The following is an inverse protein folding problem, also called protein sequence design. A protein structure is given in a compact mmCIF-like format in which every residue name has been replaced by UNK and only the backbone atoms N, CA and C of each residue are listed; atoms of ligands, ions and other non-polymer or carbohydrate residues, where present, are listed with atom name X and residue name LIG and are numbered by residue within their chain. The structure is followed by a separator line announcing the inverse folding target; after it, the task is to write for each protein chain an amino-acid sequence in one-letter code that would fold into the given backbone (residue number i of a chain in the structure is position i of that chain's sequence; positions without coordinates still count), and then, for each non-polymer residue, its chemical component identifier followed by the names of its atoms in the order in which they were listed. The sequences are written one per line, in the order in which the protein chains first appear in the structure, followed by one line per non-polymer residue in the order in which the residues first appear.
data_IF_570957930819
#
_entry.id   IF_570957930819
#
_cell.length_a   1.000
_cell.length_b   1.000
_cell.length_c   1.000
_cell.angle_alpha   90.00
_cell.angle_beta   90.00
_cell.angle_gamma   90.00
#
_symmetry.space_group_name_H-M   'P 1'
#
loop_
_entity.id
_entity.type
_entity.pdbx_description
1 polymer ?
#
# COMPACT_ATOMS: atom_id res chain seq x y z
N UNK A 1 1.76 -3.95 18.22
CA UNK A 1 2.89 -5.43 17.84
C UNK A 1 2.61 -5.75 16.69
N UNK A 2 3.95 -5.70 15.83
CA UNK A 2 4.19 -6.38 14.61
C UNK A 2 3.85 -7.51 14.34
N UNK A 3 3.12 -8.06 13.52
CA UNK A 3 3.00 -9.51 13.08
C UNK A 3 4.05 -10.03 12.81
N UNK A 4 3.55 -11.16 12.28
CA UNK A 4 4.60 -12.24 11.97
C UNK A 4 4.62 -13.20 10.99
N UNK A 5 5.41 -14.01 10.59
CA UNK A 5 5.09 -14.79 9.09
C UNK A 5 3.96 -16.04 9.08
N UNK A 6 3.66 -16.18 10.56
CA UNK A 6 2.65 -17.08 10.97
C UNK A 6 1.14 -16.47 11.56
N UNK A 7 1.46 -15.16 11.55
CA UNK A 7 0.20 -14.19 11.99
C UNK A 7 0.43 -12.55 11.77
N UNK A 8 -0.74 -13.02 11.24
CA UNK A 8 -1.14 -11.15 10.19
C UNK A 8 -1.80 -10.50 11.75
N UNK A 9 -1.59 -9.09 11.73
CA UNK A 9 -1.97 -8.08 12.92
C UNK A 9 -2.03 -7.12 12.11
N UNK A 10 -1.94 -6.59 11.24
CA UNK A 10 -1.88 -5.41 10.03
C UNK A 10 -3.64 -5.04 10.08
N UNK A 11 -3.26 -3.67 11.09
CA UNK A 11 -4.72 -2.84 10.90
C UNK A 11 -4.47 -1.12 10.28
N UNK A 12 -5.37 -1.33 8.99
CA UNK A 12 -5.12 -0.25 8.06
C UNK A 12 -6.02 0.93 8.47
N UNK A 13 -6.61 0.84 9.52
CA UNK A 13 -7.26 2.01 10.14
C UNK A 13 -6.34 2.27 11.66
N UNK A 14 -5.02 1.76 12.02
CA UNK A 14 -4.14 2.23 13.22
C UNK A 14 -3.41 3.74 12.46
N UNK A 15 -4.04 4.71 13.24
CA UNK A 15 -3.63 5.88 12.69
C UNK A 15 -2.18 6.29 12.96
N UNK A 16 -1.34 5.65 13.54
CA UNK A 16 0.03 5.60 14.19
C UNK A 16 0.84 5.11 12.61
N UNK A 17 0.37 3.51 12.23
CA UNK A 17 0.94 3.18 10.84
C UNK A 17 0.76 4.29 9.73
N UNK A 18 -1.19 4.11 9.37
CA UNK A 18 -1.39 4.78 8.51
C UNK A 18 -2.56 6.02 8.60
N UNK A 19 -1.87 7.19 9.30
CA UNK A 19 -2.76 8.51 9.42
C UNK A 19 -3.79 9.22 8.62
N UNK A 20 -5.15 9.13 8.68
CA UNK A 20 -6.38 9.80 8.08
C UNK A 20 -5.88 11.44 8.35
N UNK A 21 -6.32 12.29 7.12
CA UNK A 21 -6.30 13.54 7.23
C UNK A 21 -6.42 14.22 8.62
N UNK A 22 -6.81 13.58 10.07
CA UNK A 22 -6.92 14.14 11.03
C UNK A 22 -5.46 13.76 12.11
N UNK A 23 -5.13 12.99 11.83
CA UNK A 23 -4.05 12.39 12.96
C UNK A 23 -2.82 12.22 11.64
N UNK A 24 -2.44 13.21 10.85
CA UNK A 24 -1.10 13.43 10.28
C UNK A 24 -0.65 13.56 11.13
N UNK A 25 0.91 13.07 11.25
CA UNK A 25 1.99 13.60 12.05
C UNK A 25 1.98 14.90 11.95
N UNK A 26 2.36 16.09 13.09
CA UNK A 26 3.21 17.02 12.67
C UNK A 26 4.44 17.56 12.13
N UNK A 27 5.31 16.43 13.41
CA UNK A 27 6.83 16.30 13.39
C UNK A 27 7.19 15.43 12.08
N UNK A 28 8.21 15.44 11.71
CA UNK A 28 8.96 14.02 10.72
C UNK A 28 9.42 12.89 11.58
N UNK A 29 8.83 11.95 10.95
CA UNK A 29 9.18 11.12 12.01
C UNK A 29 11.09 11.16 12.60
N UNK A 30 10.86 10.27 13.75
CA UNK A 30 12.08 9.77 14.22
C UNK A 30 12.90 8.78 13.67
N UNK A 31 14.13 7.82 13.84
CA UNK A 31 14.39 7.10 13.27
C UNK A 31 14.07 5.89 13.31
N UNK A 32 13.09 5.71 14.84
CA UNK A 32 12.47 4.11 14.75
C UNK A 32 10.79 4.31 14.02
N UNK A 33 10.39 5.62 14.15
CA UNK A 33 9.43 5.82 13.27
C UNK A 33 8.70 6.03 11.58
N UNK A 34 8.07 4.91 11.48
CA UNK A 34 7.43 5.07 10.30
C UNK A 34 5.90 5.24 9.92
N UNK A 35 5.40 5.42 8.98
CA UNK A 35 3.72 5.20 8.21
C UNK A 35 3.72 5.38 7.09
N UNK A 36 3.06 5.10 6.63
CA UNK A 36 2.09 5.59 5.02
C UNK A 36 0.95 6.23 4.79
N UNK A 37 1.07 7.53 4.38
CA UNK A 37 -0.62 8.08 3.83
C UNK A 37 -0.98 7.38 2.62
N UNK A 38 -1.91 6.54 3.23
CA UNK A 38 -2.94 6.00 2.01
C UNK A 38 -3.83 6.60 0.98
N UNK A 39 -3.64 7.03 0.07
CA UNK A 39 -4.57 7.61 -0.62
C UNK A 39 -5.03 7.04 -1.75
N UNK A 40 -6.02 7.12 -2.60
CA UNK A 40 -6.57 6.29 -4.10
C UNK A 40 -6.24 7.74 -4.74
N UNK A 41 -6.24 7.20 -6.07
CA UNK A 41 -6.12 8.05 -7.01
C UNK A 41 -7.87 7.86 -7.72
N UNK A 42 -8.24 9.30 -7.90
CA UNK A 42 -9.62 10.03 -8.07
C UNK A 42 -9.90 10.13 -9.49
N UNK A 43 -8.66 11.21 -9.88
CA UNK A 43 -8.97 11.75 -11.47
C UNK A 43 -6.91 11.86 -11.25
N UNK A 44 -6.78 12.47 -12.78
CA UNK A 44 -5.68 12.49 -13.33
C UNK A 44 -5.50 14.22 -14.05
N UNK A 45 -4.74 15.13 -12.99
CA UNK A 45 -5.49 16.76 -13.05
C UNK A 45 -3.58 17.39 -13.71
N UNK A 46 -2.64 16.24 -14.72
CA UNK A 46 -1.68 16.16 -14.99
C UNK A 46 -1.47 17.22 -16.52
N UNK A 47 -1.10 18.55 -16.15
CA UNK A 47 -1.07 19.79 -17.78
C UNK A 47 0.36 19.24 -18.03
N UNK A 48 1.83 19.91 -16.84
CA UNK A 48 2.74 19.96 -17.67
C UNK A 48 3.59 19.06 -16.91
N UNK A 49 3.20 18.64 -15.65
CA UNK A 49 3.54 17.91 -14.58
C UNK A 49 2.30 16.36 -14.11
N UNK A 50 3.07 15.62 -13.70
CA UNK A 50 1.92 14.47 -13.03
C UNK A 50 1.40 15.28 -11.60
N UNK A 51 -0.07 15.15 -11.70
CA UNK A 51 -0.59 15.60 -10.45
C UNK A 51 -2.03 14.84 -10.49
N UNK A 52 -2.30 14.54 -9.52
CA UNK A 52 -3.36 13.43 -8.90
C UNK A 52 -4.26 14.24 -8.05
N UNK A 53 -5.32 13.89 -8.52
CA UNK A 53 -6.26 14.23 -6.97
C UNK A 53 -6.49 12.98 -6.38
N UNK A 54 -6.37 13.22 -5.36
CA UNK A 54 -6.89 11.28 -4.59
C UNK A 54 -7.55 12.15 -3.50
N UNK A 55 -8.11 10.59 -2.97
CA UNK A 55 -9.00 10.75 -1.89
C UNK A 55 -8.34 9.93 -0.60
N UNK A 56 -8.43 10.42 0.50
CA UNK A 56 -7.85 9.91 1.80
C UNK A 56 -8.56 8.73 2.04
N UNK A 57 -7.65 8.07 2.91
CA UNK A 57 -8.89 6.59 3.56
C UNK A 57 -10.33 6.66 4.17
N UNK A 58 -10.06 8.15 4.95
CA UNK A 58 -11.76 8.47 4.88
C UNK A 58 -12.25 9.44 3.19
N UNK A 59 -13.11 8.72 3.28
CA UNK A 59 -14.29 9.22 2.21
C UNK A 59 -14.45 10.80 2.55
N UNK A 60 -14.11 11.03 1.14
CA UNK A 60 -14.95 12.77 0.94
C UNK A 60 -13.58 13.55 1.50
N UNK A 61 -12.74 13.17 1.86
CA UNK A 61 -11.56 13.90 1.93
C UNK A 61 -10.08 13.88 0.59
N UNK A 62 -10.00 14.37 0.27
CA UNK A 62 -9.41 14.65 -1.01
C UNK A 62 -8.01 15.78 -0.34
N UNK A 63 -7.27 15.06 -1.42
CA UNK A 63 -5.59 16.04 -1.37
C UNK A 63 -5.63 16.11 -2.76
N UNK A 64 -4.16 16.83 -3.15
CA UNK A 64 -3.28 16.96 -4.47
C UNK A 64 -2.08 15.88 -4.15
N UNK A 65 -1.64 15.13 -4.78
CA UNK A 65 -0.16 14.93 -5.02
C UNK A 65 0.34 15.00 -6.32
N UNK A 66 1.58 15.46 -6.13
CA UNK A 66 2.26 16.54 -6.93
C UNK A 66 3.32 16.10 -7.36
N UNK A 67 4.50 14.80 -8.75
CA UNK A 67 5.53 15.45 -8.69
C UNK A 67 6.41 16.03 -8.86
N UNK A 68 7.46 15.87 -8.51
CA UNK A 68 8.59 17.41 -8.41
C UNK A 68 10.04 16.81 -8.53
N UNK A 69 9.48 15.39 -8.43
CA UNK A 69 11.44 14.89 -9.05
C UNK A 69 12.02 15.06 -10.26
N UNK A 70 13.51 14.62 -10.00
CA UNK A 70 13.84 14.96 -11.61
C UNK A 70 13.68 14.67 -12.53
N UNK A 71 12.83 13.26 -12.51
CA UNK A 71 12.00 12.76 -13.90
C UNK A 71 10.32 12.09 -13.44
N UNK A 72 9.94 13.29 -13.30
CA UNK A 72 8.55 13.05 -12.42
C UNK A 72 7.78 11.99 -13.66
N UNK A 73 7.81 12.41 -14.55
CA UNK A 73 7.03 11.53 -15.80
C UNK A 73 7.08 10.06 -15.98
N UNK A 74 8.59 9.83 -15.57
CA UNK A 74 9.15 8.57 -15.24
C UNK A 74 8.56 7.54 -13.99
N UNK A 75 8.83 8.84 -12.67
CA UNK A 75 8.07 8.06 -11.66
C UNK A 75 6.99 8.35 -11.34
N UNK A 76 6.24 8.80 -12.18
CA UNK A 76 4.70 8.87 -11.44
C UNK A 76 4.17 7.48 -12.95
N UNK A 77 4.75 7.03 -14.30
CA UNK A 77 4.46 5.99 -15.12
C UNK A 77 3.25 5.00 -14.36
N UNK A 78 3.47 4.30 -13.16
CA UNK A 78 2.66 3.52 -12.94
C UNK A 78 1.12 3.90 -12.20
N UNK A 79 1.27 5.36 -12.25
CA UNK A 79 -0.03 6.01 -11.40
C UNK A 79 -1.07 6.03 -12.08
N UNK A 80 -2.15 5.32 -11.99
CA UNK A 80 -3.28 5.00 -12.81
C UNK A 80 -4.61 5.48 -12.14
N UNK A 81 -5.70 5.82 -12.50
CA UNK A 81 -7.31 5.99 -11.72
C UNK A 81 -7.60 4.72 -11.46
N UNK A 82 -7.88 4.75 -9.96
CA UNK A 82 -8.04 3.13 -8.98
C UNK A 82 -6.95 2.72 -8.55
N UNK A 83 -5.61 3.14 -8.71
CA UNK A 83 -4.51 2.79 -7.77
C UNK A 83 -4.58 3.49 -6.68
N UNK A 84 -3.63 2.98 -5.76
CA UNK A 84 -3.40 3.81 -4.16
C UNK A 84 -1.76 4.20 -4.77
N UNK A 85 -1.78 5.53 -3.72
CA UNK A 85 -0.24 6.37 -3.87
C UNK A 85 -0.20 5.97 -2.39
N UNK A 86 0.53 4.97 -2.12
CA UNK A 86 1.38 5.33 -0.72
C UNK A 86 2.12 6.28 -0.43
N UNK A 87 2.32 7.16 0.65
CA UNK A 87 3.13 7.70 0.77
C UNK A 87 3.67 7.68 1.93
N UNK A 88 5.21 7.00 1.69
CA UNK A 88 5.89 6.93 3.54
C UNK A 88 6.51 8.34 3.90
N UNK A 89 6.36 8.06 4.97
CA UNK A 89 6.54 9.98 6.14
C UNK A 89 5.98 10.80 4.95
N UNK A 90 4.95 11.08 4.58
CA UNK A 90 4.38 11.84 4.03
C UNK A 90 3.53 13.09 4.44
N UNK A 91 3.52 13.93 4.38
CA UNK A 91 3.61 15.57 5.10
C UNK A 91 3.18 16.37 4.29
N UNK A 92 1.88 16.84 4.50
CA UNK A 92 1.13 18.11 3.53
C UNK A 92 1.75 19.30 3.38
N UNK A 93 1.64 19.94 2.19
CA UNK A 93 2.26 21.21 2.23
C UNK A 93 0.86 22.01 1.66
N UNK A 94 0.59 23.41 1.53
CA UNK A 94 -0.12 23.82 0.94
C UNK A 94 1.10 24.88 -0.55
N UNK A 95 0.49 24.49 -1.15
CA UNK A 95 0.84 25.04 -2.56
C UNK A 95 0.48 26.30 -2.72
N UNK A 96 1.47 26.98 -3.85
CA UNK A 96 1.13 28.56 -4.34
C UNK A 96 0.23 29.13 -4.41
N UNK A 97 -0.33 28.16 -5.23
CA UNK A 97 -2.00 28.32 -6.01
C UNK A 97 -2.88 28.05 -5.04
N UNK A 98 -2.86 27.59 -3.67
CA UNK A 98 -3.95 27.16 -2.51
C UNK A 98 -4.60 25.85 -2.47
N UNK A 99 -3.40 24.81 -3.35
CA UNK A 99 -4.31 23.82 -2.91
C UNK A 99 -3.67 23.47 -1.69
N UNK A 100 -3.96 22.07 -1.21
CA UNK A 100 -3.46 21.70 0.12
C UNK A 100 -2.95 20.03 -0.53
N UNK A 101 -1.73 19.07 0.02
CA UNK A 101 -1.33 17.86 -0.78
C UNK A 101 -0.32 17.44 -0.62
N UNK A 102 0.35 16.59 -0.90
CA UNK A 102 1.51 16.42 -1.27
C UNK A 102 2.76 16.45 -1.95
N UNK A 103 3.60 16.89 -2.35
CA UNK A 103 4.66 17.27 -2.48
C UNK A 103 5.46 16.17 -2.96
N UNK A 104 5.77 15.51 -4.18
CA UNK A 104 6.95 14.51 -4.26
C UNK A 104 7.68 14.90 -4.78
N UNK A 105 8.98 14.88 -3.97
CA UNK A 105 10.24 15.29 -4.23
C UNK A 105 11.31 13.89 -4.40
N UNK A 106 10.91 12.73 -3.81
CA UNK A 106 11.81 11.97 -3.51
C UNK A 106 11.09 10.69 -4.33
N UNK A 107 10.64 9.86 -5.41
CA UNK A 107 10.20 9.07 -5.54
C UNK A 107 9.80 7.31 -4.94
N UNK A 108 11.47 7.57 -4.24
CA UNK A 108 11.51 5.96 -3.42
C UNK A 108 10.65 6.00 -2.24
N UNK A 109 10.62 7.17 -2.07
CA UNK A 109 9.01 7.15 -0.75
C UNK A 109 7.79 6.90 -1.33
N UNK A 110 7.54 6.88 -2.59
CA UNK A 110 6.46 6.44 -2.89
C UNK A 110 5.56 5.03 -3.58
N UNK A 111 4.94 4.30 -3.05
CA UNK A 111 4.55 2.63 -3.25
C UNK A 111 3.13 2.54 -3.97
N UNK A 112 3.22 2.26 -4.83
CA UNK A 112 1.93 2.34 -6.01
C UNK A 112 1.46 1.11 -5.67
N UNK A 113 -0.14 1.21 -5.34
CA UNK A 113 -0.23 -0.14 -5.10
C UNK A 113 -1.46 -0.14 -6.75
N UNK A 114 -1.42 -1.31 -7.12
CA UNK A 114 -2.13 -1.22 -8.60
C UNK A 114 -3.76 -1.73 -8.17
N UNK A 115 -4.55 -0.92 -7.33
CA UNK A 115 -5.45 -1.72 -6.57
C UNK A 115 -6.22 -0.30 -5.59
N UNK A 116 -7.46 -0.48 -5.97
CA UNK A 116 -8.37 1.09 -5.22
C UNK A 116 -8.46 0.45 -3.47
N UNK A 117 -8.75 1.69 -2.15
CA UNK A 117 -9.22 1.36 -0.99
C UNK A 117 -9.46 0.03 -0.58
N UNK A 118 -10.57 -0.37 -1.55
CA UNK A 118 -11.56 -1.23 -1.19
C UNK A 118 -11.05 -2.34 -1.03
N UNK A 119 -10.18 -2.70 -2.50
CA UNK A 119 -9.82 -3.94 -3.03
C UNK A 119 -8.28 -4.27 -1.83
N UNK A 120 -7.75 -3.33 -1.02
CA UNK A 120 -6.29 -3.08 -0.67
C UNK A 120 -7.66 -3.58 1.23
N UNK A 121 -8.39 -3.08 1.59
CA UNK A 121 -9.24 -3.59 2.88
C UNK A 121 -9.48 -4.89 2.51
N UNK A 122 -10.20 -5.83 1.22
CA UNK A 122 -10.58 -6.54 0.49
C UNK A 122 -9.39 -8.43 1.40
N UNK A 123 -8.19 -7.54 0.35
CA UNK A 123 -6.95 -7.95 0.95
C UNK A 123 -6.61 -8.58 2.06
N UNK A 124 -6.30 -7.09 2.93
CA UNK A 124 -5.84 -7.01 4.09
C UNK A 124 -7.10 -8.52 5.44
N UNK A 125 -8.10 -8.25 4.97
CA UNK A 125 -9.51 -8.83 5.70
C UNK A 125 -9.34 -10.36 5.04
N UNK A 126 -8.85 -10.60 4.23
CA UNK A 126 -8.73 -11.86 3.48
C UNK A 126 -7.31 -12.92 4.39
N UNK A 127 -6.14 -12.01 4.39
CA UNK A 127 -4.87 -12.46 5.25
C UNK A 127 -5.37 -12.70 6.59
N UNK A 128 -6.16 -11.90 7.38
CA UNK A 128 -6.52 -11.68 8.72
C UNK A 128 -7.47 -13.11 8.99
N UNK A 129 -8.53 -13.67 8.28
CA UNK A 129 -9.31 -14.74 8.13
C UNK A 129 -8.09 -15.72 8.00
N UNK A 130 -7.32 -15.88 6.90
CA UNK A 130 -6.03 -17.11 6.93
C UNK A 130 -5.26 -17.23 8.48
N UNK A 131 -5.19 -15.91 8.61
CA UNK A 131 -4.55 -15.76 10.00
C UNK A 131 -5.26 -16.69 10.94
N UNK A 132 -6.53 -16.11 11.11
CA UNK A 132 -7.50 -16.57 12.59
C UNK A 132 -7.94 -18.07 12.18
N UNK A 133 -7.47 -18.54 10.91
CA UNK A 133 -7.53 -20.10 10.66
C UNK A 133 -6.27 -21.09 10.48
N UNK A 134 -5.34 -20.11 11.23
CA UNK A 134 -3.79 -21.05 11.26
C UNK A 134 -3.11 -21.56 9.40
N UNK A 135 -3.87 -20.73 8.32
CA UNK A 135 -3.80 -21.34 7.36
C UNK A 135 -3.09 -20.09 6.65
N UNK A 136 -2.25 -19.39 7.19
CA UNK A 136 -1.59 -18.16 7.07
C UNK A 136 -0.13 -19.10 5.81
N UNK A 137 0.14 -19.71 7.14
CA UNK A 137 1.36 -20.82 6.59
C UNK A 137 0.81 -21.68 5.76
N UNK A 138 0.00 -21.70 5.01
CA UNK A 138 -0.58 -23.17 4.08
C UNK A 138 -0.73 -22.60 2.65
N UNK A 139 -1.01 -23.61 1.73
CA UNK A 139 -1.02 -23.68 0.57
C UNK A 139 -2.39 -22.43 0.05
N UNK A 140 -2.10 -21.53 -0.49
CA UNK A 140 -3.66 -20.64 -0.61
C UNK A 140 -4.92 -21.50 -1.53
N UNK A 141 -4.32 -22.16 -2.44
CA UNK A 141 -5.10 -23.22 -3.15
C UNK A 141 -5.78 -24.03 -2.75
N UNK A 142 -4.89 -24.63 -1.67
CA UNK A 142 -5.48 -26.12 -1.33
C UNK A 142 -5.33 -26.62 0.37
N UNK A 143 -4.67 -25.53 0.73
CA UNK A 143 -4.57 -25.44 2.51
C UNK A 143 -3.69 -26.97 2.82
N UNK A 144 -3.14 -27.34 2.14
CA UNK A 144 -1.88 -28.28 2.39
C UNK A 144 -0.80 -27.60 2.97
N UNK A 145 0.02 -28.63 3.20
CA UNK A 145 1.59 -28.20 4.02
C UNK A 145 2.39 -27.55 2.92
N UNK A 146 3.10 -26.55 3.35
CA UNK A 146 3.61 -25.89 2.64
C UNK A 146 5.76 -26.32 1.54
N UNK A 147 5.30 -26.55 0.23
CA UNK A 147 6.51 -26.46 -0.62
C UNK A 147 7.32 -25.35 -0.81
N UNK A 148 6.39 -24.34 -1.52
CA UNK A 148 6.91 -23.47 -2.19
C UNK A 148 6.58 -22.29 -2.23
N UNK A 149 7.25 -21.34 -2.72
CA UNK A 149 6.55 -19.68 -2.59
C UNK A 149 6.60 -18.83 -3.82
N UNK A 150 5.67 -17.87 -3.50
CA UNK A 150 6.05 -16.47 -5.05
C UNK A 150 7.25 -16.10 -3.76
N UNK A 151 7.87 -15.85 -5.43
CA UNK A 151 9.40 -15.33 -5.00
C UNK A 151 9.74 -13.65 -4.57
N UNK A 152 8.58 -12.93 -5.17
CA UNK A 152 8.23 -11.42 -4.63
C UNK A 152 7.56 -11.27 -3.49
N UNK A 153 6.09 -11.78 -3.18
CA UNK A 153 5.28 -11.49 -1.99
C UNK A 153 5.21 -12.82 -1.30
N UNK A 154 6.18 -13.75 -1.12
CA UNK A 154 6.00 -14.99 -0.78
C UNK A 154 4.97 -15.71 -0.34
N UNK A 155 3.96 -15.36 -1.06
CA UNK A 155 2.49 -15.92 -0.64
C UNK A 155 2.86 -17.29 -0.96
N UNK A 156 2.46 -18.58 -0.46
CA UNK A 156 2.45 -20.06 -0.05
C UNK A 156 1.84 -20.70 -0.91
N UNK A 157 2.22 -21.89 -1.57
CA UNK A 157 1.83 -23.10 -2.60
C UNK A 157 2.13 -24.58 -1.93
N UNK A 158 1.52 -25.42 -2.08
CA UNK A 158 2.70 -26.62 -1.77
C UNK A 158 3.00 -27.04 -2.78
N UNK A 159 2.64 -26.77 -4.65
CA UNK A 159 3.62 -27.19 -5.30
C UNK A 159 3.54 -25.81 -6.44
N UNK A 160 4.77 -26.26 -7.41
CA UNK A 160 4.31 -25.10 -8.50
C UNK A 160 2.89 -25.60 -9.29
N UNK A 161 2.88 -26.81 -9.43
CA UNK A 161 1.04 -26.45 -10.37
C UNK A 161 -0.08 -25.84 -9.79
N UNK A 162 0.07 -25.81 -8.26
CA UNK A 162 -0.80 -24.42 -7.12
C UNK A 162 -0.76 -23.57 -7.83
N UNK A 163 0.73 -22.62 -8.07
CA UNK A 163 1.65 -21.34 -8.01
C UNK A 163 0.76 -21.34 -9.70
N UNK A 164 0.98 -22.14 -10.42
CA UNK A 164 0.94 -21.63 -11.70
C UNK A 164 -0.51 -21.42 -11.63
N UNK A 165 -1.60 -22.39 -11.20
CA UNK A 165 -3.08 -22.31 -11.35
C UNK A 165 -3.61 -20.80 -10.59
N UNK A 166 -2.81 -20.62 -9.35
CA UNK A 166 -3.47 -19.25 -8.56
C UNK A 166 -3.08 -17.96 -9.92
N UNK A 167 -1.79 -17.77 -10.43
CA UNK A 167 -1.32 -17.23 -10.89
C UNK A 167 -2.03 -16.01 -11.84
N UNK A 168 -3.00 -16.83 -12.55
CA UNK A 168 -3.80 -15.20 -13.16
C UNK A 168 -4.69 -14.56 -12.45
N UNK A 169 -4.98 -14.94 -11.15
CA UNK A 169 -5.89 -14.23 -9.73
C UNK A 169 -4.68 -13.38 -9.30
N UNK A 170 -3.25 -14.11 -8.72
CA UNK A 170 -2.15 -13.56 -8.04
C UNK A 170 -1.83 -12.63 -8.60
N UNK A 171 -1.57 -12.33 -9.93
CA UNK A 171 -0.71 -11.50 -10.94
C UNK A 171 -0.74 -10.13 -10.63
N UNK A 172 -1.87 -9.93 -10.50
CA UNK A 172 -2.68 -8.45 -10.60
C UNK A 172 -2.15 -8.42 -9.36
N UNK A 173 -2.10 -8.76 -8.34
CA UNK A 173 -2.21 -8.54 -6.61
C UNK A 173 -1.23 -8.84 -5.81
N UNK A 174 -0.03 -9.84 -6.91
CA UNK A 174 1.17 -9.95 -6.03
C UNK A 174 1.95 -8.39 -5.32
N UNK A 175 1.72 -7.28 -5.97
CA UNK A 175 2.66 -6.17 -5.45
C UNK A 175 1.98 -5.70 -3.96
N UNK A 176 0.66 -5.47 -4.17
CA UNK A 176 -0.56 -5.53 -3.14
C UNK A 176 -0.05 -6.20 -2.05
N UNK A 177 0.01 -7.51 -2.52
CA UNK A 177 0.53 -8.99 -1.10
C UNK A 177 1.42 -8.59 -0.76
N UNK A 178 2.21 -8.29 -1.32
CA UNK A 178 4.20 -7.80 -0.93
C UNK A 178 4.00 -6.63 0.32
N UNK A 179 3.23 -5.83 0.19
CA UNK A 179 3.07 -4.32 0.50
C UNK A 179 2.53 -4.73 2.06
N UNK A 180 1.03 -5.36 1.98
CA UNK A 180 0.83 -5.71 2.85
C UNK A 180 1.58 -6.74 4.16
N UNK A 181 2.17 -7.58 3.15
CA UNK A 181 2.89 -8.34 4.44
C UNK A 181 4.52 -7.92 4.79
N UNK A 182 4.97 -6.79 4.35
CA UNK A 182 5.81 -6.36 5.08
C UNK A 182 5.60 -5.15 5.82
N UNK A 183 4.34 -4.89 5.54
CA UNK A 183 3.30 -3.89 6.46
C UNK A 183 3.66 -4.03 7.67
N UNK A 184 2.97 -5.24 7.50
CA UNK A 184 2.24 -6.27 8.80
C UNK A 184 3.43 -7.04 9.43
N UNK A 185 4.86 -6.74 8.97
CA UNK A 185 5.90 -7.25 10.17
C UNK A 185 6.80 -5.85 9.87
N UNK A 186 6.15 -4.86 10.33
CA UNK A 186 6.66 -3.58 10.15
C UNK A 186 6.67 -2.83 11.53
N UNK A 187 7.63 -2.91 12.53
CA UNK A 187 7.30 -2.10 13.74
C UNK A 187 7.45 -0.64 13.02
N UNK A 188 6.11 -0.05 13.21
CA UNK A 188 5.73 1.13 13.20
C UNK A 188 6.71 2.66 13.75
N UNK A 189 7.12 2.05 14.92
CA UNK A 189 7.86 3.15 16.12
C UNK A 189 7.07 3.10 17.37
#
# INVERSE_FOLDING_TARGET
MPGSRTRYALNLDDVIAFPDIAHIPVFPPNEKESWYILTEIVSNESVFRPVFRVEDKLSGNYWVVAYYTDNPVADAKECKVGSMICIKNGMPKQFADGQYGFRIEDSSNVLILPCGLAKLRQLNAELHKRSNDGLLSSCVVCNSHIGTGCAKCKTRYCSKGCQKADWPRHKPICKVLKALHEWNRTDWG
#
